data_IF_733283429202
#
_entry.id   IF_733283429202
#
_cell.length_a   1.000
_cell.length_b   1.000
_cell.length_c   1.000
_cell.angle_alpha   90.00
_cell.angle_beta   90.00
_cell.angle_gamma   90.00
#
_symmetry.space_group_name_H-M   'P 1'
#
loop_
_entity.id
_entity.type
_entity.pdbx_description
1 polymer ?
#
# COMPACT_ATOMS: atom_id res chain seq x y z
N UNK A 1 11.77 -9.89 -21.27
CA UNK A 1 10.67 -9.36 -20.86
C UNK A 1 8.99 -10.06 -21.80
N UNK A 2 9.39 -10.69 -22.28
CA UNK A 2 8.14 -11.56 -23.47
C UNK A 2 8.02 -12.35 -21.80
N UNK A 3 9.08 -13.61 -21.41
CA UNK A 3 8.66 -14.52 -20.73
C UNK A 3 8.54 -13.79 -19.06
N UNK A 4 8.76 -12.63 -18.74
CA UNK A 4 8.28 -12.39 -17.58
C UNK A 4 6.83 -12.27 -17.46
N UNK A 5 6.37 -11.23 -18.76
CA UNK A 5 4.80 -11.12 -19.43
C UNK A 5 3.84 -12.78 -19.08
N UNK A 6 4.66 -13.65 -19.49
CA UNK A 6 3.88 -14.78 -19.73
C UNK A 6 3.79 -15.47 -18.45
N UNK A 7 4.72 -15.60 -17.99
CA UNK A 7 4.52 -15.73 -16.01
C UNK A 7 3.23 -15.35 -14.98
N UNK A 8 3.06 -13.73 -15.91
CA UNK A 8 2.55 -12.73 -14.73
C UNK A 8 0.59 -13.02 -15.10
N UNK A 9 0.43 -14.22 -16.09
CA UNK A 9 -1.21 -14.57 -16.70
C UNK A 9 -2.17 -13.32 -16.86
N UNK A 10 -1.86 -12.29 -17.57
CA UNK A 10 -1.94 -10.80 -17.56
C UNK A 10 -3.42 -11.11 -18.46
N UNK A 11 -3.52 -11.91 -19.39
CA UNK A 11 -4.68 -12.50 -19.68
C UNK A 11 -6.09 -12.61 -19.16
N UNK A 12 -5.70 -13.15 -18.01
CA UNK A 12 -6.43 -13.36 -16.93
C UNK A 12 -7.35 -12.29 -16.15
N UNK A 13 -6.82 -11.19 -16.48
CA UNK A 13 -6.81 -10.33 -15.31
C UNK A 13 -8.29 -9.44 -15.49
N UNK A 14 -9.56 -9.90 -15.56
CA UNK A 14 -10.71 -8.92 -15.92
C UNK A 14 -10.53 -7.40 -16.02
N UNK A 15 -10.17 -6.98 -14.64
CA UNK A 15 -10.08 -5.55 -14.75
C UNK A 15 -8.62 -4.66 -15.34
N UNK A 16 -7.51 -5.25 -15.82
CA UNK A 16 -6.64 -4.43 -16.37
C UNK A 16 -5.38 -4.14 -15.68
N UNK A 17 -5.11 -3.51 -15.71
CA UNK A 17 -3.45 -3.47 -14.72
C UNK A 17 -3.46 -1.53 -14.21
N UNK A 18 -3.81 -1.51 -13.45
CA UNK A 18 -3.20 -0.16 -12.75
C UNK A 18 -1.84 0.15 -12.38
N UNK A 19 -1.67 1.40 -13.25
CA UNK A 19 -0.09 2.40 -12.85
C UNK A 19 -0.18 3.22 -11.96
N UNK A 20 0.59 2.89 -10.97
CA UNK A 20 1.13 4.23 -9.50
C UNK A 20 2.00 4.76 -9.21
N UNK A 21 2.06 5.73 -8.72
CA UNK A 21 3.60 6.50 -8.15
C UNK A 21 3.90 7.35 -8.84
N UNK A 22 4.90 7.69 -9.27
CA UNK A 22 5.10 9.41 -9.60
C UNK A 22 5.60 8.71 -11.34
N UNK A 23 6.52 8.11 -11.59
CA UNK A 23 6.68 7.45 -13.12
C UNK A 23 5.70 6.70 -13.38
N UNK A 24 4.09 6.74 -13.33
CA UNK A 24 3.06 6.64 -13.97
C UNK A 24 2.43 7.93 -14.66
N UNK A 25 3.26 9.22 -14.32
CA UNK A 25 2.61 10.12 -14.67
C UNK A 25 4.22 10.83 -16.05
N UNK A 26 4.75 9.99 -16.31
CA UNK A 26 5.35 10.14 -17.66
C UNK A 26 4.71 10.92 -19.02
N UNK A 27 4.51 10.94 -19.20
CA UNK A 27 4.52 11.25 -20.71
C UNK A 27 4.31 9.92 -21.70
N UNK A 28 3.20 9.01 -21.94
CA UNK A 28 3.42 7.93 -23.19
C UNK A 28 3.93 6.67 -22.31
N UNK A 29 3.60 7.13 -20.78
CA UNK A 29 4.08 5.84 -19.95
C UNK A 29 2.55 4.61 -19.90
N UNK A 30 1.08 5.15 -19.80
CA UNK A 30 -0.13 4.30 -19.79
C UNK A 30 0.11 3.85 -21.57
N UNK A 31 0.43 4.80 -22.48
CA UNK A 31 0.45 3.52 -23.90
C UNK A 31 0.88 3.05 -24.11
N UNK A 32 2.61 3.13 -23.83
CA UNK A 32 3.69 1.71 -24.01
C UNK A 32 3.44 0.77 -23.02
N UNK A 33 2.87 0.93 -22.09
CA UNK A 33 2.67 -0.21 -20.59
C UNK A 33 1.57 -0.91 -21.80
N UNK A 34 0.69 -0.21 -22.20
CA UNK A 34 -0.54 -0.94 -23.04
C UNK A 34 -0.76 -1.60 -24.26
N UNK A 35 0.60 -0.96 -24.96
CA UNK A 35 1.43 -1.74 -26.38
C UNK A 35 2.16 -3.07 -25.57
N UNK A 36 3.24 -2.49 -25.06
CA UNK A 36 3.60 -3.81 -24.29
C UNK A 36 2.69 -5.02 -23.92
N UNK A 37 1.92 -4.85 -22.82
CA UNK A 37 0.88 -5.88 -21.78
C UNK A 37 -0.26 -6.26 -23.17
N UNK A 38 -0.54 -5.52 -23.81
CA UNK A 38 -1.73 -6.43 -24.55
C UNK A 38 -3.16 -6.18 -23.98
N UNK A 39 -2.87 -5.16 -22.82
CA UNK A 39 -4.18 -5.11 -22.13
C UNK A 39 -4.58 -3.61 -21.44
N UNK A 40 -5.39 -3.07 -21.22
CA UNK A 40 -6.27 -2.34 -20.51
C UNK A 40 -5.43 -1.89 -19.58
N UNK A 41 -4.79 -0.57 -19.58
CA UNK A 41 -4.18 0.08 -18.34
C UNK A 41 -4.64 1.47 -18.03
N UNK A 42 -4.12 1.64 -16.65
CA UNK A 42 -4.94 3.26 -16.29
C UNK A 42 -4.13 3.85 -14.93
N UNK A 43 -3.71 4.96 -15.48
CA UNK A 43 -3.41 5.20 -14.18
C UNK A 43 -4.08 5.71 -12.36
N UNK A 44 -3.76 4.66 -11.69
CA UNK A 44 -4.30 4.97 -10.45
C UNK A 44 -4.23 6.46 -9.42
N UNK A 45 -5.29 6.69 -8.82
CA UNK A 45 -4.66 7.56 -8.09
C UNK A 45 -5.32 7.62 -6.36
N UNK A 46 -4.75 8.18 -5.48
CA UNK A 46 -5.39 7.98 -4.18
C UNK A 46 -6.97 7.75 -4.26
N UNK A 47 -7.51 7.38 -2.87
CA UNK A 47 -8.30 7.93 -2.50
C UNK A 47 -8.70 9.32 -1.82
N UNK A 48 -9.69 10.28 -2.37
CA UNK A 48 -9.69 11.54 -1.58
C UNK A 48 -9.73 11.45 -0.07
N UNK A 49 -8.93 12.28 0.41
CA UNK A 49 -8.68 12.39 2.04
C UNK A 49 -9.42 14.09 2.05
N UNK A 50 -10.37 14.11 3.09
CA UNK A 50 -11.02 15.45 3.82
C UNK A 50 -9.71 16.26 4.12
N UNK A 51 -9.71 17.49 3.88
CA UNK A 51 -8.76 18.51 5.33
C UNK A 51 -8.14 19.52 4.01
N UNK A 52 -6.78 20.26 4.92
CA UNK A 52 -6.34 20.97 3.56
C UNK A 52 -5.27 20.18 3.09
N UNK A 53 -5.15 19.03 2.47
CA UNK A 53 -4.70 18.69 1.63
C UNK A 53 -4.30 18.69 0.27
N UNK A 54 -4.30 20.28 -0.47
CA UNK A 54 -3.86 20.75 -1.52
C UNK A 54 -2.69 20.32 -2.04
N UNK A 55 -3.47 19.48 -3.23
CA UNK A 55 -2.49 18.00 -4.17
C UNK A 55 -2.26 16.78 -3.73
N UNK A 56 -2.85 15.89 -2.58
CA UNK A 56 -2.71 15.08 -2.60
C UNK A 56 -3.29 13.60 -4.21
N UNK A 57 -4.13 14.62 -4.77
CA UNK A 57 -5.01 13.76 -5.86
C UNK A 57 -3.79 13.31 -6.79
N UNK A 58 -2.68 12.78 -6.42
CA UNK A 58 -1.43 12.65 -7.33
C UNK A 58 -1.20 11.07 -6.75
N UNK A 59 -0.62 10.68 -8.31
CA UNK A 59 -0.29 9.06 -8.01
C UNK A 59 1.15 9.10 -7.42
N UNK A 60 2.24 10.01 -6.86
CA UNK A 60 2.87 9.85 -6.47
C UNK A 60 2.61 9.93 -4.83
N UNK A 61 1.21 9.77 -4.13
CA UNK A 61 0.67 10.01 -3.29
C UNK A 61 0.03 8.63 -2.57
N UNK A 62 -0.09 7.41 -3.64
CA UNK A 62 -0.86 6.51 -3.72
C UNK A 62 -0.30 5.56 -2.20
N UNK A 63 0.50 4.97 -2.51
CA UNK A 63 1.13 4.19 -0.97
C UNK A 63 0.98 5.10 0.19
N UNK A 64 1.10 6.49 0.64
CA UNK A 64 1.42 7.01 1.89
C UNK A 64 -0.16 7.19 1.91
N UNK A 65 -1.07 7.62 1.12
CA UNK A 65 -2.83 7.75 1.37
C UNK A 65 -2.77 6.07 1.98
N UNK A 66 -2.47 4.63 1.26
CA UNK A 66 -3.22 3.75 1.28
C UNK A 66 -2.37 3.25 2.64
N UNK A 67 -1.50 3.31 3.23
CA UNK A 67 -0.50 3.07 4.41
C UNK A 67 -1.80 3.80 5.47
N UNK A 68 -2.13 5.26 5.32
CA UNK A 68 -2.67 5.71 5.95
C UNK A 68 -4.05 4.98 6.30
N UNK A 69 -5.11 4.92 5.08
CA UNK A 69 -6.27 4.20 5.18
C UNK A 69 -6.19 2.82 6.15
N UNK A 70 -5.43 2.03 5.54
CA UNK A 70 -4.96 1.01 6.56
C UNK A 70 -4.98 1.02 7.95
N UNK A 71 -4.40 1.95 8.23
CA UNK A 71 -3.91 2.03 9.57
C UNK A 71 -5.10 2.74 10.77
N UNK A 72 -6.12 3.39 9.74
CA UNK A 72 -7.12 3.90 10.08
C UNK A 72 -7.97 2.90 10.37
N UNK A 73 -8.39 2.07 9.22
CA UNK A 73 -9.16 0.57 9.09
C UNK A 73 -8.69 -0.50 10.03
N UNK A 74 -7.64 -0.54 10.69
CA UNK A 74 -6.96 -0.80 10.97
C UNK A 74 -7.70 -0.81 12.91
N UNK A 75 -7.12 0.59 12.80
CA UNK A 75 -7.36 1.47 14.18
C UNK A 75 -8.97 1.27 14.81
N UNK A 76 -10.51 1.22 13.73
CA UNK A 76 -11.32 1.17 13.86
C UNK A 76 -11.44 -0.22 14.23
N UNK A 77 -10.99 -1.26 13.71
CA UNK A 77 -11.86 -2.67 13.55
C UNK A 77 -10.73 -3.31 14.72
N UNK A 78 -9.83 -3.22 15.03
CA UNK A 78 -8.97 -3.72 16.82
C UNK A 78 -7.76 -2.26 16.61
N UNK A 79 -8.07 -1.67 17.76
CA UNK A 79 -7.54 -0.60 18.39
C UNK A 79 -6.38 -1.44 19.46
N UNK A 80 -6.52 -2.35 19.68
CA UNK A 80 -5.68 -2.74 20.45
C UNK A 80 -4.38 -3.11 19.74
N UNK A 81 -4.23 -3.37 18.65
CA UNK A 81 -3.01 -4.37 17.18
C UNK A 81 -2.13 -3.25 16.91
N UNK A 82 -2.74 -2.09 16.96
CA UNK A 82 -1.56 -0.48 16.92
C UNK A 82 -0.85 -0.16 18.25
N UNK A 83 -1.33 -0.40 19.34
CA UNK A 83 -0.76 -0.58 20.93
C UNK A 83 0.19 -1.73 21.11
N UNK A 84 -0.28 -2.67 20.66
CA UNK A 84 0.63 -3.71 21.11
C UNK A 84 1.94 -3.75 20.00
N UNK A 85 2.13 -3.26 18.82
CA UNK A 85 3.09 -2.36 18.20
C UNK A 85 4.39 -1.73 18.48
N UNK A 86 3.45 -0.93 20.01
CA UNK A 86 3.98 0.12 20.93
C UNK A 86 4.79 -0.53 22.04
N UNK A 87 4.18 -1.77 22.60
CA UNK A 87 4.41 -2.87 23.39
C UNK A 87 5.50 -3.99 23.20
N UNK A 88 5.90 -4.16 21.86
CA UNK A 88 6.77 -5.01 21.35
C UNK A 88 8.14 -4.43 21.94
N UNK A 89 7.94 -3.32 22.15
CA UNK A 89 9.39 -2.71 22.30
C UNK A 89 10.21 -2.49 23.71
N UNK A 90 9.45 -3.22 25.14
CA UNK A 90 9.62 -3.47 26.37
C UNK A 90 9.86 -4.74 26.92
N UNK A 91 11.60 -4.57 26.83
CA UNK A 91 12.10 -5.78 27.38
C UNK A 91 11.96 -5.79 28.87
N UNK A 92 11.84 -4.97 29.08
CA UNK A 92 11.44 -4.32 30.43
C UNK A 92 10.26 -4.50 31.15
N UNK A 93 9.18 -4.94 30.59
CA UNK A 93 8.33 -5.77 31.12
C UNK A 93 8.53 -7.37 31.36
N UNK A 94 9.30 -7.92 30.29
CA UNK A 94 9.18 -8.93 30.33
C UNK A 94 10.17 -9.61 31.21
N UNK A 95 11.32 -9.05 31.95
CA UNK A 95 12.00 -9.43 33.05
C UNK A 95 10.98 -8.90 34.39
N UNK A 96 10.65 -7.91 34.13
CA UNK A 96 9.55 -7.73 35.51
C UNK A 96 8.84 -9.13 35.57
N UNK A 97 8.02 -9.71 34.70
CA UNK A 97 7.15 -10.85 34.60
C UNK A 97 7.77 -12.10 35.21
N UNK A 98 9.34 -12.09 34.75
CA UNK A 98 9.51 -13.38 34.93
C UNK A 98 10.39 -13.57 36.32
N UNK A 99 11.05 -12.26 36.50
CA UNK A 99 11.02 -11.84 38.37
C UNK A 99 10.41 -11.90 39.28
N UNK A 100 8.50 -11.77 39.31
CA UNK A 100 7.79 -12.09 39.65
C UNK A 100 6.96 -13.17 39.37
N UNK A 101 7.26 -13.87 38.64
CA UNK A 101 7.12 -15.64 38.53
C UNK A 101 8.18 -16.63 39.64
N UNK A 102 9.17 -15.95 39.56
CA UNK A 102 10.19 -17.22 40.37
C UNK A 102 10.91 -16.92 41.65
N UNK A 103 10.25 -15.89 41.81
CA UNK A 103 10.67 -15.33 43.44
C UNK A 103 9.35 -15.03 44.40
#
# INVERSE_FOLDING_TARGET
INDEIGKMNIEKLRAGIVLTGGTSQLNGAKELAEEILETDVRVGFPKDMNGTFENINRPIHATGVGLLLFALDKYKNNPDDLVKQKALESPWLRIKSWLKSNL
#
